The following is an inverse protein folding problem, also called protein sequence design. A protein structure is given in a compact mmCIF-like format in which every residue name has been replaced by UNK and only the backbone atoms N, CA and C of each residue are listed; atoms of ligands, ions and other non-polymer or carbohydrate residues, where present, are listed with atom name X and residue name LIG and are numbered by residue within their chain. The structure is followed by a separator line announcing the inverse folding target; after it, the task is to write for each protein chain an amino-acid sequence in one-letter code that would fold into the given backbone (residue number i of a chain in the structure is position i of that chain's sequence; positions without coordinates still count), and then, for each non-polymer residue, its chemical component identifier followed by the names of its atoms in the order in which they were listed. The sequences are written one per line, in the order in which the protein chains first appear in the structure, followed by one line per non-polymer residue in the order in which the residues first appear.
data_IF_160718529632
#
_entry.id   IF_160718529632
#
_cell.length_a   1.000
_cell.length_b   1.000
_cell.length_c   1.000
_cell.angle_alpha   90.00
_cell.angle_beta   90.00
_cell.angle_gamma   90.00
#
_symmetry.space_group_name_H-M   'P 1'
#
loop_
_entity.id
_entity.type
_entity.pdbx_description
1 polymer ?
#
# COMPACT_ATOMS: atom_id res chain seq x y z
N UNK A 1 -22.33 13.63 11.06
CA UNK A 1 -22.80 11.86 11.33
C UNK A 1 -23.73 11.14 10.17
N UNK A 2 -23.02 10.76 9.34
CA UNK A 2 -24.06 9.80 8.81
C UNK A 2 -23.36 8.80 7.91
N UNK A 3 -23.66 7.61 8.29
CA UNK A 3 -22.89 6.86 8.32
C UNK A 3 -23.65 6.22 6.81
N UNK A 4 -22.46 6.13 5.77
CA UNK A 4 -22.74 5.90 4.52
C UNK A 4 -22.70 4.39 4.34
N UNK A 5 -24.13 3.39 4.60
CA UNK A 5 -24.43 2.32 4.18
C UNK A 5 -24.24 2.22 2.68
N UNK A 6 -23.64 1.23 1.99
CA UNK A 6 -23.29 1.33 0.91
C UNK A 6 -24.70 0.27 0.80
N UNK A 7 -25.53 0.52 -0.28
CA UNK A 7 -26.88 -0.13 -0.72
C UNK A 7 -26.17 -0.64 -1.98
N UNK A 8 -25.70 -2.04 -1.64
CA UNK A 8 -25.87 -3.46 -2.73
C UNK A 8 -26.97 -3.29 -3.29
N UNK A 9 -27.29 -2.82 -4.38
CA UNK A 9 -28.52 -3.12 -5.58
C UNK A 9 -28.07 -3.96 -6.33
N UNK A 10 -28.73 -4.94 -5.63
CA UNK A 10 -29.15 -6.75 -6.49
C UNK A 10 -29.72 -5.96 -7.77
N UNK A 11 -28.94 -6.65 -9.18
CA UNK A 11 -29.39 -7.11 -9.95
C UNK A 11 -29.09 -8.39 -10.70
N UNK A 12 -30.00 -9.07 -10.52
CA UNK A 12 -30.28 -10.74 -11.30
C UNK A 12 -29.32 -11.51 -9.85
N UNK A 13 -29.95 -11.74 -9.21
CA UNK A 13 -29.62 -12.86 -7.96
C UNK A 13 -27.77 -13.63 -7.89
N UNK A 14 -27.22 -12.82 -8.35
CA UNK A 14 -25.95 -13.39 -8.41
C UNK A 14 -25.44 -12.20 -6.59
N UNK A 15 -25.14 -12.80 -5.58
CA UNK A 15 -24.99 -12.34 -4.33
C UNK A 15 -23.21 -12.17 -4.89
N UNK A 16 -22.82 -10.83 -4.71
CA UNK A 16 -21.20 -10.50 -5.10
C UNK A 16 -20.50 -12.09 -3.98
N UNK A 17 -19.43 -12.72 -5.02
CA UNK A 17 -18.62 -13.22 -4.02
C UNK A 17 -17.69 -12.29 -2.88
N UNK A 18 -18.11 -13.73 -1.45
CA UNK A 18 -17.57 -12.63 -0.55
C UNK A 18 -15.79 -12.77 -0.65
N UNK A 19 -15.46 -12.76 -1.59
CA UNK A 19 -14.30 -13.03 -1.69
C UNK A 19 -13.22 -11.53 -1.73
N UNK A 20 -12.11 -11.33 -1.31
CA UNK A 20 -11.73 -10.12 -0.76
C UNK A 20 -10.15 -10.41 -1.00
N UNK A 21 -9.45 -9.68 -1.85
CA UNK A 21 -7.93 -10.08 -2.47
C UNK A 21 -6.98 -9.06 -1.26
N UNK A 22 -6.66 -10.27 -0.36
CA UNK A 22 -5.87 -9.97 0.40
C UNK A 22 -3.94 -9.10 -0.01
N UNK A 23 -3.96 -9.86 -1.24
CA UNK A 23 -2.84 -9.65 -2.11
C UNK A 23 -2.55 -8.15 -2.34
N UNK A 24 -1.41 -7.30 -2.14
CA UNK A 24 -1.36 -6.01 -2.52
C UNK A 24 -0.76 -5.69 -3.99
N UNK A 25 -0.66 -4.79 -3.81
CA UNK A 25 -0.45 -4.11 -4.83
C UNK A 25 0.52 -2.69 -4.91
N UNK A 26 1.83 -2.67 -5.35
CA UNK A 26 2.95 -1.55 -4.54
C UNK A 26 3.13 -1.06 -5.58
N UNK A 27 3.06 0.48 -5.66
CA UNK A 27 4.01 1.00 -6.22
C UNK A 27 5.25 2.20 -5.37
N UNK A 28 6.07 2.26 -5.75
CA UNK A 28 6.80 3.25 -5.08
C UNK A 28 7.72 4.53 -6.52
N UNK A 29 7.38 5.74 -5.94
CA UNK A 29 7.76 6.82 -6.80
C UNK A 29 8.93 7.74 -6.37
N UNK A 30 9.82 7.90 -6.91
CA UNK A 30 11.08 8.73 -6.06
C UNK A 30 10.67 9.83 -7.17
N UNK A 31 11.32 11.19 -6.62
CA UNK A 31 11.19 12.31 -7.17
C UNK A 31 12.58 13.17 -7.24
N UNK A 32 12.74 13.85 -8.03
CA UNK A 32 14.13 14.41 -8.00
C UNK A 32 14.13 15.92 -6.70
N UNK A 33 14.87 15.84 -6.54
CA UNK A 33 15.23 16.73 -5.07
C UNK A 33 15.26 18.09 -5.29
N UNK A 34 14.53 19.02 -5.01
CA UNK A 34 13.94 20.02 -5.64
C UNK A 34 14.97 21.30 -4.19
N UNK A 35 15.94 21.52 -4.73
CA UNK A 35 16.86 22.94 -3.54
C UNK A 35 16.05 23.93 -3.04
N UNK A 36 14.74 24.48 -3.96
CA UNK A 36 14.30 25.50 -3.41
C UNK A 36 12.83 25.03 -2.36
N UNK A 37 12.47 23.52 -2.16
CA UNK A 37 11.44 23.22 -1.53
C UNK A 37 11.80 21.95 -1.33
N UNK A 38 12.40 22.27 0.01
CA UNK A 38 12.96 21.06 1.57
C UNK A 38 11.58 19.97 1.53
N UNK A 39 10.65 20.40 1.56
CA UNK A 39 9.39 19.62 2.34
C UNK A 39 8.79 19.00 1.02
N UNK A 40 9.01 19.17 -0.78
CA UNK A 40 8.83 18.49 -1.67
C UNK A 40 7.62 17.97 -1.44
N UNK A 41 7.30 16.78 -2.24
CA UNK A 41 5.83 15.88 -1.87
C UNK A 41 5.13 15.89 -0.22
N UNK A 42 5.89 16.59 0.75
CA UNK A 42 5.18 17.15 1.82
C UNK A 42 3.88 18.35 1.73
N UNK A 43 4.58 19.01 1.00
CA UNK A 43 3.57 20.44 0.53
C UNK A 43 2.14 19.68 -0.26
N UNK A 44 1.84 18.51 -0.66
CA UNK A 44 0.51 18.17 -1.45
C UNK A 44 -0.32 18.20 0.03
N UNK A 45 -1.27 18.84 -0.10
CA UNK A 45 -2.32 19.07 0.84
C UNK A 45 -3.09 17.84 0.94
N UNK A 46 -3.91 17.61 2.16
CA UNK A 46 -4.60 16.38 2.47
C UNK A 46 -6.02 16.06 1.62
N UNK A 47 -6.54 17.50 1.12
CA UNK A 47 -7.32 17.47 0.42
C UNK A 47 -6.92 16.90 -0.98
N UNK A 48 -5.90 17.12 -1.64
CA UNK A 48 -5.25 17.17 -2.60
C UNK A 48 -4.81 14.84 -2.47
N UNK A 49 -4.35 15.07 -1.59
CA UNK A 49 -4.39 13.18 -0.92
C UNK A 49 -5.53 12.88 -1.02
N UNK A 50 -6.24 13.20 -0.74
CA UNK A 50 -7.41 12.34 -0.76
C UNK A 50 -8.48 12.44 -2.45
N UNK A 51 -8.02 13.45 -2.73
CA UNK A 51 -8.39 13.25 -4.47
C UNK A 51 -7.31 12.23 -5.46
N UNK A 52 -5.95 11.63 -4.64
CA UNK A 52 -5.51 10.79 -5.38
C UNK A 52 -5.97 9.35 -4.81
N UNK A 53 -6.13 9.38 -3.68
CA UNK A 53 -6.84 8.31 -2.76
C UNK A 53 -8.15 7.70 -3.34
N UNK A 54 -9.09 8.63 -3.75
CA UNK A 54 -10.31 8.29 -4.20
C UNK A 54 -10.76 8.06 -5.82
N UNK A 55 -9.43 8.46 -6.44
CA UNK A 55 -9.06 8.15 -7.79
C UNK A 55 -8.65 6.40 -7.94
N UNK A 56 -7.67 5.95 -6.85
CA UNK A 56 -7.28 4.40 -6.45
C UNK A 56 -8.63 3.90 -5.76
N UNK A 57 -9.73 4.44 -5.91
CA UNK A 57 -10.64 3.84 -4.40
C UNK A 57 -10.64 3.57 -3.54
N UNK A 58 -9.73 4.58 -3.08
CA UNK A 58 -9.35 4.23 -1.12
C UNK A 58 -9.77 5.62 -0.72
N UNK A 59 -9.48 5.49 0.68
CA UNK A 59 -9.97 6.71 1.75
C UNK A 59 -8.56 6.75 2.55
N UNK A 60 -8.08 7.90 2.94
CA UNK A 60 -7.38 8.27 4.11
C UNK A 60 -8.54 8.19 5.67
N UNK A 61 -7.90 6.95 6.08
CA UNK A 61 -8.58 6.72 7.65
C UNK A 61 -7.78 7.69 8.64
N UNK A 62 -6.32 7.19 8.60
CA UNK A 62 -5.83 8.27 9.90
C UNK A 62 -4.38 8.65 8.97
N UNK A 63 -3.50 9.13 9.91
CA UNK A 63 -2.20 9.58 9.94
C UNK A 63 -1.58 10.05 10.86
N UNK A 64 -0.32 9.81 10.48
CA UNK A 64 0.96 9.58 12.09
C UNK A 64 2.52 10.22 11.18
N UNK A 65 3.04 11.05 11.76
CA UNK A 65 4.06 12.16 11.13
C UNK A 65 5.61 11.76 11.96
N UNK A 66 6.03 11.85 11.11
CA UNK A 66 7.66 12.43 12.07
C UNK A 66 8.53 13.95 11.24
N UNK A 67 9.37 13.96 11.16
CA UNK A 67 10.32 14.62 10.73
C UNK A 67 10.29 14.52 9.60
N UNK A 68 10.82 13.11 8.98
CA UNK A 68 10.55 12.48 8.00
C UNK A 68 10.07 12.41 6.66
N UNK A 69 8.75 11.37 7.27
CA UNK A 69 7.85 11.49 6.02
C UNK A 69 6.67 11.17 7.29
N UNK A 70 5.21 11.62 6.22
CA UNK A 70 3.65 11.46 7.07
C UNK A 70 3.14 9.96 6.54
N UNK A 71 2.90 9.29 7.39
CA UNK A 71 2.15 7.84 7.10
C UNK A 71 0.73 7.49 7.40
N UNK A 72 0.01 7.76 6.48
CA UNK A 72 -1.71 7.50 6.27
C UNK A 72 -1.76 5.67 6.08
N UNK A 73 -2.92 5.45 7.43
CA UNK A 73 -3.54 4.09 7.33
C UNK A 73 -4.57 4.76 5.95
N UNK A 74 -4.53 3.07 5.42
CA UNK A 74 -6.11 3.56 4.45
C UNK A 74 -7.40 2.61 4.63
N UNK A 75 -8.40 3.12 3.79
CA UNK A 75 -9.38 2.06 3.86
C UNK A 75 -9.12 0.35 3.62
N UNK A 76 -7.79 0.24 2.80
CA UNK A 76 -7.45 -0.86 2.07
C UNK A 76 -5.89 -0.70 2.01
N UNK A 77 -5.12 -0.65 2.76
CA UNK A 77 -3.63 -0.70 2.85
C UNK A 77 -3.26 0.55 3.51
N UNK A 78 -2.05 1.15 2.53
CA UNK A 78 -1.50 2.07 3.39
C UNK A 78 -0.37 3.10 2.08
N UNK A 79 -0.57 4.95 2.77
CA UNK A 79 0.15 5.57 2.09
C UNK A 79 1.50 6.33 2.69
N UNK A 80 2.29 6.32 2.00
CA UNK A 80 3.57 7.00 2.94
C UNK A 80 4.48 8.11 2.10
N UNK A 81 4.31 9.45 2.33
CA UNK A 81 4.38 10.55 2.13
C UNK A 81 6.23 10.99 2.38
N UNK A 82 7.19 11.09 1.36
CA UNK A 82 8.09 11.64 2.11
C UNK A 82 8.41 12.86 0.70
N UNK A 83 9.56 13.30 1.36
CA UNK A 83 9.80 14.71 0.52
C UNK A 83 10.33 14.74 -0.72
N UNK A 84 10.80 13.61 -0.94
CA UNK A 84 11.17 12.98 -2.57
C UNK A 84 11.03 10.96 -3.00
N UNK A 85 9.75 10.87 -1.94
CA UNK A 85 9.67 9.50 -2.81
C UNK A 85 7.92 9.15 -1.61
N UNK A 86 7.35 8.76 -2.69
CA UNK A 86 6.22 7.81 -2.30
C UNK A 86 5.66 7.11 -2.46
N UNK A 87 4.77 6.39 -1.53
CA UNK A 87 4.82 4.67 -1.74
C UNK A 87 3.40 4.52 -1.51
N UNK A 88 2.93 3.39 -2.05
CA UNK A 88 1.61 3.67 -2.63
C UNK A 88 1.43 2.01 -2.38
N UNK A 89 0.73 1.35 -1.15
CA UNK A 89 0.14 0.06 -1.16
C UNK A 89 -1.34 0.01 -1.16
N UNK A 90 -2.13 -1.22 -2.05
CA UNK A 90 -3.60 -1.64 -1.45
C UNK A 90 -4.12 -2.41 -2.19
N UNK A 91 -4.67 -3.27 -1.46
CA UNK A 91 -5.27 -4.17 -1.30
C UNK A 91 -6.61 -4.24 -2.26
N UNK A 92 -7.00 -5.47 -2.12
CA UNK A 92 -8.90 -5.89 -2.48
C UNK A 92 -9.00 -5.53 -4.20
N UNK A 93 -10.30 -4.94 -4.16
CA UNK A 93 -10.74 -4.44 -5.70
C UNK A 93 -9.76 -2.96 -6.21
N UNK A 94 -9.34 -2.67 -5.43
CA UNK A 94 -9.02 -1.06 -5.90
C UNK A 94 -8.11 -0.78 -6.76
N UNK A 95 -8.23 0.84 -7.28
CA UNK A 95 -7.46 1.23 -8.96
C UNK A 95 -6.26 1.67 -8.23
N UNK A 96 -5.36 1.22 -7.74
CA UNK A 96 -3.83 1.81 -7.66
C UNK A 96 -3.41 2.61 -8.05
N UNK A 97 -3.30 1.75 -9.82
CA UNK A 97 -2.77 2.81 -10.96
C UNK A 97 -3.55 3.79 -11.58
N UNK A 98 -5.12 4.03 -11.48
CA UNK A 98 -5.63 5.17 -11.86
C UNK A 98 -5.37 6.08 -10.88
N UNK A 99 -5.20 6.35 -9.33
CA UNK A 99 -4.48 7.52 -8.77
C UNK A 99 -3.11 8.14 -9.45
N UNK A 100 -2.06 6.68 -10.40
CA UNK A 100 -1.16 7.84 -10.44
C UNK A 100 -0.98 8.99 -11.52
N UNK A 101 -2.16 9.28 -12.23
CA UNK A 101 -1.71 10.27 -12.76
C UNK A 101 -2.56 11.52 -11.80
N UNK A 102 -2.86 11.36 -11.08
CA UNK A 102 -3.33 12.57 -10.03
C UNK A 102 -2.25 12.81 -9.05
N UNK A 103 -1.34 12.05 -8.66
CA UNK A 103 -0.38 11.72 -7.73
C UNK A 103 0.62 12.55 -8.29
N UNK A 104 0.91 12.09 -10.07
CA UNK A 104 1.89 12.98 -10.65
C UNK A 104 1.64 14.80 -10.57
N UNK A 105 0.69 14.98 -11.34
CA UNK A 105 -0.06 15.95 -11.07
C UNK A 105 0.04 17.05 -9.64
N UNK A 106 -0.41 16.45 -8.88
CA UNK A 106 -0.21 17.41 -7.69
C UNK A 106 1.52 17.45 -7.16
N UNK A 107 2.26 16.36 -7.38
CA UNK A 107 3.58 16.31 -7.25
C UNK A 107 4.37 17.62 -8.16
N UNK A 108 4.05 17.24 -9.63
CA UNK A 108 4.30 18.53 -10.66
C UNK A 108 3.92 20.15 -9.85
N UNK A 109 3.31 19.72 -9.52
CA UNK A 109 2.30 21.19 -8.67
C UNK A 109 3.47 22.04 -7.44
N UNK A 110 3.79 21.22 -6.67
CA UNK A 110 4.73 21.48 -5.70
C UNK A 110 6.03 21.75 -6.41
N UNK A 111 6.43 21.22 -8.02
CA UNK A 111 7.67 21.27 -8.51
C UNK A 111 8.40 20.32 -7.91
N UNK A 112 7.67 19.21 -8.32
CA UNK A 112 8.18 17.38 -7.93
C UNK A 112 8.15 17.06 -9.10
N UNK A 113 9.56 16.50 -9.68
CA UNK A 113 9.22 15.31 -11.48
C UNK A 113 9.61 14.09 -10.64
N UNK A 114 9.30 13.19 -10.95
CA UNK A 114 9.42 11.87 -11.04
C UNK A 114 10.41 11.70 -11.60
N UNK A 115 11.26 10.45 -10.89
CA UNK A 115 13.00 10.29 -11.73
C UNK A 115 13.26 8.75 -11.88
N UNK A 116 12.47 8.02 -10.61
CA UNK A 116 11.84 6.50 -10.76
C UNK A 116 10.78 6.24 -10.08
N UNK A 117 10.50 4.99 -11.30
CA UNK A 117 9.37 3.84 -10.40
C UNK A 117 9.37 2.73 -10.01
N UNK A 118 8.98 1.77 -8.95
CA UNK A 118 8.63 0.19 -9.08
C UNK A 118 7.63 0.34 -9.11
N UNK A 119 6.73 -0.75 -9.48
CA UNK A 119 5.78 -1.22 -9.30
C UNK A 119 5.75 -3.02 -9.12
N UNK A 120 5.25 -3.31 -7.97
CA UNK A 120 4.89 -4.72 -7.59
C UNK A 120 4.15 -5.17 -7.41
N UNK A 121 3.56 -6.57 -7.55
CA UNK A 121 2.20 -7.23 -6.91
C UNK A 121 2.18 -8.71 -7.33
N UNK A 122 2.33 -9.83 -6.02
CA UNK A 122 1.99 -11.21 -6.26
C UNK A 122 0.66 -10.81 -7.36
N UNK A 123 0.48 -12.97 -7.68
CA UNK A 123 -0.26 -13.29 -8.78
C UNK A 123 -1.75 -13.06 -8.02
N UNK A 124 -3.24 -12.07 -8.46
CA UNK A 124 -4.15 -12.53 -7.61
C UNK A 124 -4.27 -13.50 -8.06
N UNK A 125 -5.69 -14.12 -6.50
CA UNK A 125 -6.30 -15.24 -6.66
C UNK A 125 -7.63 -14.90 -6.81
N UNK A 126 -7.69 -13.63 -7.46
CA UNK A 126 -9.15 -13.69 -8.23
C UNK A 126 -8.54 -12.59 -9.36
N UNK A 127 -8.14 -12.46 -10.14
CA UNK A 127 -8.02 -11.87 -11.31
C UNK A 127 -9.05 -11.56 -12.12
N UNK A 128 -10.14 -12.12 -12.13
CA UNK A 128 -11.51 -11.60 -12.70
C UNK A 128 -12.07 -10.69 -12.23
N UNK A 129 -11.61 -10.46 -10.63
CA UNK A 129 -12.75 -9.12 -10.03
C UNK A 129 -11.53 -8.30 -9.95
N UNK A 130 -10.68 -7.78 -10.60
CA UNK A 130 -9.82 -6.93 -10.38
C UNK A 130 -10.24 -6.06 -11.18
N UNK A 131 -9.99 -4.09 -11.07
CA UNK A 131 -10.13 -3.50 -11.83
C UNK A 131 -9.71 -4.03 -13.37
N UNK A 132 -9.98 -3.18 -14.69
CA UNK A 132 -10.00 -3.70 -16.11
C UNK A 132 -8.22 -3.09 -15.95
N UNK A 133 -7.77 -1.80 -15.27
CA UNK A 133 -6.36 -1.49 -15.05
C UNK A 133 -5.45 -2.73 -14.53
N UNK A 134 -6.08 -3.39 -13.73
CA UNK A 134 -5.27 -4.48 -13.05
C UNK A 134 -5.43 -6.33 -13.58
N UNK A 135 -6.68 -5.82 -14.60
CA UNK A 135 -6.76 -7.33 -15.18
C UNK A 135 -5.82 -8.14 -15.52
N UNK A 136 -4.38 -7.59 -16.48
CA UNK A 136 -3.52 -8.41 -16.38
C UNK A 136 -2.44 -7.66 -16.10
N UNK A 137 -1.36 -8.36 -16.24
CA UNK A 137 0.15 -7.44 -15.82
C UNK A 137 0.81 -6.07 -17.02
N UNK A 138 0.34 -7.36 -18.52
CA UNK A 138 0.45 -7.03 -19.93
C UNK A 138 -0.16 -5.40 -19.67
N UNK A 139 -1.53 -5.37 -18.97
CA UNK A 139 -2.07 -3.97 -18.74
C UNK A 139 -1.73 -3.20 -18.08
N UNK A 140 -1.48 -3.38 -16.56
CA UNK A 140 -0.59 -2.23 -15.77
C UNK A 140 0.63 -2.32 -16.72
N UNK A 141 1.42 -2.72 -17.69
CA UNK A 141 2.99 -2.88 -18.45
C UNK A 141 2.72 -1.82 -19.00
N UNK A 142 1.85 -1.42 -19.43
CA UNK A 142 1.39 -0.37 -21.07
C UNK A 142 0.87 0.42 -20.30
N UNK A 143 0.42 1.05 -19.25
CA UNK A 143 -0.25 2.26 -18.15
C UNK A 143 1.15 2.57 -17.51
N UNK A 144 1.97 1.93 -16.93
CA UNK A 144 3.26 2.14 -16.34
C UNK A 144 3.94 2.92 -17.06
N UNK A 145 4.47 1.90 -18.80
CA UNK A 145 5.29 2.45 -19.82
C UNK A 145 4.63 3.69 -20.56
N UNK A 146 2.99 4.01 -20.02
CA UNK A 146 2.97 5.51 -20.78
C UNK A 146 3.03 6.56 -19.73
N UNK A 147 3.09 6.43 -18.43
CA UNK A 147 3.53 7.34 -17.82
C UNK A 147 5.27 7.44 -17.40
N UNK A 148 5.84 6.22 -17.35
CA UNK A 148 6.97 6.52 -16.97
C UNK A 148 8.10 5.89 -17.86
N UNK A 149 7.89 4.92 -18.65
CA UNK A 149 8.46 5.08 -19.97
C UNK A 149 9.89 5.82 -20.23
N UNK A 150 9.46 6.95 -20.36
CA UNK A 150 10.56 8.21 -20.66
C UNK A 150 11.75 8.48 -19.32
N UNK A 151 11.36 7.87 -18.51
CA UNK A 151 11.97 7.77 -17.30
C UNK A 151 13.81 7.06 -17.63
N UNK A 152 13.47 5.89 -18.34
CA UNK A 152 14.61 5.12 -19.13
C UNK A 152 14.79 5.17 -20.53
N UNK A 153 16.14 5.14 -21.12
CA UNK A 153 16.76 4.95 -22.41
C UNK A 153 16.13 3.73 -22.74
N UNK A 154 14.94 3.57 -23.71
CA UNK A 154 14.39 2.32 -24.11
C UNK A 154 13.34 1.75 -23.54
N UNK A 155 12.50 2.84 -22.40
CA UNK A 155 11.57 2.72 -21.85
C UNK A 155 12.28 1.86 -20.60
N UNK A 156 10.86 1.01 -19.80
CA UNK A 156 10.61 0.50 -18.26
C UNK A 156 11.16 -1.05 -19.04
N UNK A 157 11.50 -1.32 -17.90
CA UNK A 157 11.89 -3.17 -17.31
C UNK A 157 10.47 -3.97 -16.83
N UNK A 158 9.92 -4.79 -17.06
CA UNK A 158 9.01 -5.58 -16.33
C UNK A 158 9.93 -7.03 -16.35
N UNK A 159 9.04 -7.61 -15.28
CA UNK A 159 9.79 -8.97 -14.98
C UNK A 159 8.71 -9.98 -14.45
N UNK A 160 8.40 -11.17 -14.18
CA UNK A 160 7.87 -12.09 -13.73
C UNK A 160 8.85 -12.82 -12.48
N UNK A 161 9.04 -12.53 -11.42
CA UNK A 161 9.54 -13.73 -10.78
C UNK A 161 8.92 -15.04 -10.01
N UNK A 162 9.48 -16.23 -10.16
CA UNK A 162 8.50 -17.23 -9.54
C UNK A 162 8.32 -18.09 -10.66
N UNK A 163 8.02 -19.39 -10.56
CA UNK A 163 7.35 -20.60 -10.89
C UNK A 163 5.28 -20.70 -11.24
N UNK A 164 5.01 -20.20 -12.28
CA UNK A 164 3.63 -20.54 -12.13
C UNK A 164 3.04 -22.20 -11.87
N UNK A 165 3.87 -23.02 -11.91
CA UNK A 165 3.66 -23.88 -11.30
C UNK A 165 4.00 -24.61 -9.69
N UNK A 166 4.73 -23.44 -9.03
CA UNK A 166 4.64 -23.80 -7.65
C UNK A 166 4.32 -22.99 -6.57
N UNK A 167 3.18 -21.85 -7.49
CA UNK A 167 2.47 -21.17 -6.61
C UNK A 167 2.88 -19.94 -6.69
N UNK A 168 2.52 -18.71 -5.74
CA UNK A 168 2.47 -17.38 -5.92
C UNK A 168 3.64 -16.69 -6.92
N UNK A 169 3.29 -15.94 -8.24
CA UNK A 169 4.69 -14.98 -9.20
C UNK A 169 4.24 -14.12 -8.08
N UNK A 170 5.69 -13.32 -8.41
CA UNK A 170 5.70 -11.89 -8.50
C UNK A 170 5.74 -10.83 -9.63
N UNK A 171 4.72 -10.00 -9.84
CA UNK A 171 4.85 -8.87 -11.00
C UNK A 171 5.90 -7.61 -10.60
N UNK A 172 6.93 -7.11 -11.58
CA UNK A 172 7.67 -6.18 -11.58
C UNK A 172 7.77 -5.57 -12.08
N UNK A 173 7.55 -4.07 -12.50
CA UNK A 173 8.24 -3.18 -12.99
C UNK A 173 8.82 -1.72 -12.81
N UNK A 174 9.99 -1.85 -13.10
CA UNK A 174 10.45 -0.38 -13.09
C UNK A 174 11.09 0.38 -14.04
N UNK A 175 11.23 1.50 -13.88
CA UNK A 175 11.99 2.46 -14.85
C UNK A 175 12.65 3.52 -13.73
N UNK A 176 13.31 4.00 -14.81
CA UNK A 176 14.55 5.05 -14.03
C UNK A 176 16.12 4.74 -14.58
N UNK A 177 16.72 5.87 -14.82
CA UNK A 177 18.00 5.15 -15.34
C UNK A 177 19.18 4.43 -14.40
N UNK A 178 19.63 4.15 -14.89
CA UNK A 178 20.67 3.21 -13.94
C UNK A 178 21.72 3.60 -12.60
N UNK A 179 22.34 4.87 -13.14
CA UNK A 179 22.94 5.91 -12.46
C UNK A 179 22.42 5.99 -11.19
N UNK A 180 21.14 6.03 -11.49
CA UNK A 180 20.18 6.59 -10.31
C UNK A 180 20.05 5.95 -8.92
N UNK A 181 20.13 4.45 -9.54
CA UNK A 181 20.10 3.25 -8.49
C UNK A 181 21.36 3.14 -7.59
N UNK A 182 22.52 3.93 -7.73
CA UNK A 182 23.33 3.93 -7.22
C UNK A 182 23.85 4.86 -6.20
N UNK A 183 22.82 5.59 -6.00
CA UNK A 183 23.07 7.36 -5.08
C UNK A 183 22.77 7.21 -4.02
N UNK A 184 22.44 5.48 -2.92
CA UNK A 184 22.60 5.44 -1.71
C UNK A 184 22.85 4.65 -1.31
N UNK A 185 23.07 4.26 -0.03
CA UNK A 185 23.51 3.08 0.75
C UNK A 185 22.11 2.23 0.18
N UNK A 186 22.30 0.76 -0.03
CA UNK A 186 21.34 0.18 -0.44
C UNK A 186 20.35 -0.57 0.63
N UNK A 187 19.24 -0.03 0.43
CA UNK A 187 18.09 0.09 1.54
C UNK A 187 17.41 -1.43 1.22
N UNK A 188 17.37 -2.28 2.36
CA UNK A 188 16.54 -3.54 2.05
C UNK A 188 15.44 -3.36 2.56
N UNK A 189 13.67 -3.86 1.65
CA UNK A 189 12.92 -4.52 2.52
C UNK A 189 12.25 -5.48 2.98
N UNK A 190 11.20 -5.91 4.02
CA UNK A 190 11.36 -7.27 3.71
C UNK A 190 10.10 -7.57 3.97
N UNK A 191 9.05 -8.18 3.00
CA UNK A 191 8.22 -8.24 2.94
C UNK A 191 7.86 -9.74 3.49
N UNK A 192 6.63 -9.96 4.48
CA UNK A 192 6.47 -12.14 4.67
C UNK A 192 5.05 -11.65 4.37
N UNK A 193 4.50 -12.46 3.39
CA UNK A 193 3.30 -12.85 3.06
C UNK A 193 2.53 -14.06 3.76
N UNK A 194 1.18 -14.02 4.13
CA UNK A 194 0.85 -15.37 5.15
C UNK A 194 -0.68 -15.55 4.55
N UNK A 195 -0.87 -16.94 4.12
CA UNK A 195 -2.20 -17.34 3.95
C UNK A 195 -2.67 -18.18 4.43
N UNK A 196 -3.73 -18.87 4.77
CA UNK A 196 -4.24 -19.86 5.86
C UNK A 196 -4.07 -19.30 7.15
N UNK A 197 -4.46 -18.09 7.40
CA UNK A 197 -4.50 -17.55 9.49
C UNK A 197 -5.55 -18.91 9.55
N UNK A 198 -4.39 -18.23 11.74
CA UNK A 198 -5.37 -19.18 12.54
C UNK A 198 -6.33 -18.60 12.58
N UNK A 199 -7.89 -19.58 12.18
CA UNK A 199 -9.20 -18.96 12.11
C UNK A 199 -10.17 -18.14 13.82
N UNK A 200 -9.37 -19.05 14.99
CA UNK A 200 -9.40 -18.87 16.41
C UNK A 200 -9.00 -17.28 16.60
N UNK A 201 -7.44 -17.43 16.21
CA UNK A 201 -6.74 -16.39 16.38
C UNK A 201 -7.83 -14.81 15.86
N UNK A 202 -7.68 -15.10 14.31
CA UNK A 202 -8.20 -13.72 13.59
C UNK A 202 -9.91 -13.53 14.17
N UNK A 203 -10.55 -14.52 14.69
CA UNK A 203 -12.09 -13.95 14.98
C UNK A 203 -12.33 -14.09 16.50
N UNK A 204 -11.10 -13.36 17.24
CA UNK A 204 -10.60 -13.17 18.49
C UNK A 204 -10.19 -11.86 18.49
N UNK A 205 -9.39 -11.46 17.53
CA UNK A 205 -8.69 -10.22 17.33
C UNK A 205 -8.64 -9.34 16.27
N UNK A 206 -9.83 -9.60 15.48
CA UNK A 206 -9.62 -8.63 14.08
C UNK A 206 -10.89 -8.74 13.44
N UNK A 207 -11.98 -9.52 14.21
CA UNK A 207 -13.51 -9.36 13.46
C UNK A 207 -14.06 -8.47 14.92
N UNK A 208 -14.80 -7.28 14.25
CA UNK A 208 -15.58 -6.16 15.65
C UNK A 208 -16.72 -7.20 15.77
N UNK A 209 -16.93 -7.14 17.05
CA UNK A 209 -18.52 -7.39 17.83
C UNK A 209 -19.00 -6.37 18.34
N UNK A 210 -20.51 -6.68 18.11
CA UNK A 210 -21.22 -5.42 18.40
C UNK A 210 -21.16 -5.65 20.05
N UNK A 211 -21.06 -6.31 20.84
CA UNK A 211 -21.17 -6.14 22.22
C UNK A 211 -19.63 -6.12 22.87
N UNK A 212 -18.90 -5.85 22.16
CA UNK A 212 -17.73 -5.59 22.73
C UNK A 212 -16.70 -4.84 22.07
N UNK A 213 -16.80 -3.08 22.45
CA UNK A 213 -15.33 -2.18 21.78
C UNK A 213 -14.48 -2.61 22.57
N UNK A 214 -13.31 -2.96 21.32
CA UNK A 214 -12.19 -3.12 21.56
C UNK A 214 -11.08 -1.99 20.98
N UNK A 215 -10.53 -1.26 21.56
CA UNK A 215 -9.80 -0.11 20.66
C UNK A 215 -8.36 -1.01 19.42
N UNK A 216 -8.43 -0.09 18.29
CA UNK A 216 -7.04 -0.61 17.52
C UNK A 216 -5.61 -0.94 18.14
N UNK A 217 -5.87 -0.07 19.02
CA UNK A 217 -4.37 -0.13 20.02
C UNK A 217 -4.12 -1.57 20.76
N UNK A 218 -5.70 -1.80 21.33
CA UNK A 218 -5.81 -3.05 22.71
C UNK A 218 -5.44 -4.29 21.71
N UNK A 219 -6.70 -4.41 20.19
CA UNK A 219 -5.87 -5.36 19.24
C UNK A 219 -4.74 -5.63 18.83
N UNK A 220 -3.80 -4.13 18.91
CA UNK A 220 -2.63 -4.56 18.21
C UNK A 220 -1.43 -5.51 19.60
N UNK A 221 -1.97 -4.66 20.57
CA UNK A 221 -1.50 -5.57 22.32
C UNK A 221 -1.66 -7.02 22.50
N UNK A 222 -3.13 -7.40 21.91
CA UNK A 222 -3.58 -8.54 22.20
C UNK A 222 -3.18 -9.63 21.47
N UNK A 223 -3.06 -9.17 19.76
CA UNK A 223 -2.51 -10.41 18.98
C UNK A 223 -1.40 -10.09 18.78
N UNK A 224 -0.19 -9.79 20.00
CA UNK A 224 1.03 -9.98 19.82
C UNK A 224 1.49 -8.80 18.77
N UNK A 225 0.76 -8.21 18.08
CA UNK A 225 1.93 -7.43 16.93
C UNK A 225 2.27 -6.31 17.61
N UNK A 226 2.24 -5.85 18.73
CA UNK A 226 3.05 -4.77 19.29
C UNK A 226 4.58 -5.46 19.84
N UNK A 227 4.45 -6.48 20.12
CA UNK A 227 5.82 -7.27 20.49
C UNK A 227 6.76 -7.52 19.33
N UNK A 228 6.13 -7.69 17.60
CA UNK A 228 7.20 -7.45 16.85
C UNK A 228 7.90 -5.96 16.65
N UNK A 229 7.13 -4.71 17.11
CA UNK A 229 7.09 -3.29 16.45
C UNK A 229 7.23 -2.69 17.43
N UNK A 230 8.28 -2.88 18.93
CA UNK A 230 8.15 -2.29 19.99
C UNK A 230 8.62 -1.18 20.06
N UNK A 231 9.84 -0.69 19.06
CA UNK A 231 10.45 0.62 18.92
C UNK A 231 9.82 1.26 17.70
N UNK A 232 8.66 1.14 17.70
CA UNK A 232 7.80 2.04 16.31
C UNK A 232 6.47 2.77 17.20
N UNK A 233 6.16 3.66 16.70
CA UNK A 233 5.24 4.82 17.18
C UNK A 233 4.18 4.11 16.06
N UNK A 234 2.98 3.03 16.34
CA UNK A 234 1.81 2.33 15.72
C UNK A 234 0.91 3.42 15.34
N UNK A 235 0.47 3.02 14.61
CA UNK A 235 -0.68 4.01 13.92
C UNK A 235 -1.75 2.62 13.59
N UNK A 236 -2.90 2.29 14.22
CA UNK A 236 -3.74 1.27 13.86
C UNK A 236 -4.85 1.39 13.73
N UNK A 237 -5.51 0.32 12.42
CA UNK A 237 -7.35 0.64 12.60
C UNK A 237 -7.71 -0.68 12.45
N UNK A 238 -8.66 -1.08 13.06
CA UNK A 238 -9.65 -2.54 13.02
C UNK A 238 -10.67 -2.32 12.49
N UNK A 239 -11.35 -2.51 10.86
CA UNK A 239 -12.32 -2.79 9.99
C UNK A 239 -13.23 -3.01 10.55
N UNK A 240 -14.62 -2.53 10.41
CA UNK A 240 -15.81 -3.44 10.10
C UNK A 240 -16.07 -4.12 9.14
N UNK A 241 -16.98 -5.57 8.61
CA UNK A 241 -16.99 -6.56 9.97
C UNK A 241 -15.37 -6.84 10.71
N UNK A 242 -14.63 -6.79 9.72
CA UNK A 242 -13.28 -7.48 10.25
C UNK A 242 -12.23 -6.80 9.27
N UNK A 243 -11.24 -6.89 9.44
CA UNK A 243 -9.69 -6.63 8.96
C UNK A 243 -8.86 -5.51 10.03
N UNK A 244 -7.77 -5.50 9.46
CA UNK A 244 -7.04 -4.64 10.65
C UNK A 244 -5.60 -4.02 9.29
N UNK A 245 -5.27 -3.04 9.96
CA UNK A 245 -3.98 -2.31 9.60
C UNK A 245 -3.14 -1.52 10.11
N UNK A 246 -2.37 -1.82 10.39
CA UNK A 246 -1.14 -0.51 11.16
C UNK A 246 -0.18 -0.17 10.00
N UNK A 247 0.54 1.25 10.33
CA UNK A 247 1.94 1.64 9.79
C UNK A 247 2.48 2.53 11.20
N UNK A 248 3.43 1.67 11.00
CA UNK A 248 4.66 1.78 12.38
C UNK A 248 6.01 2.85 12.07
N UNK A 249 6.23 3.96 12.22
CA UNK A 249 7.22 4.88 12.30
C UNK A 249 8.28 4.40 13.61
N UNK A 250 9.56 3.85 13.10
CA UNK A 250 10.46 4.06 13.77
C UNK A 250 11.00 4.87 14.92
N UNK A 251 11.02 4.75 16.12
CA UNK A 251 11.11 6.13 17.45
C UNK A 251 12.54 6.32 17.81
N UNK A 252 13.43 5.41 17.19
CA UNK A 252 15.10 5.47 17.69
C UNK A 252 15.89 6.44 17.29
N UNK A 253 15.04 6.35 15.94
CA UNK A 253 15.97 7.70 15.13
C UNK A 253 15.07 8.69 14.63
N UNK A 254 15.14 9.67 14.98
CA UNK A 254 15.05 11.18 14.38
C UNK A 254 15.20 11.33 13.22
N UNK A 255 16.40 11.07 12.13
CA UNK A 255 17.05 10.52 11.44
C UNK A 255 16.25 9.40 10.18
N UNK A 256 15.83 8.26 10.95
CA UNK A 256 15.28 7.17 9.86
C UNK A 256 13.96 7.76 9.24
N UNK A 257 13.96 6.65 7.80
CA UNK A 257 13.24 6.58 6.91
C UNK A 257 12.12 5.51 7.29
N UNK A 258 12.65 4.95 8.54
CA UNK A 258 12.57 3.44 8.60
C UNK A 258 10.99 3.49 9.26
N UNK A 259 10.04 2.48 7.99
CA UNK A 259 8.30 2.29 8.43
C UNK A 259 8.10 0.53 8.34
N UNK A 260 7.31 0.35 9.29
CA UNK A 260 6.59 -0.72 8.96
C UNK A 260 4.89 -0.78 8.80
N UNK A 261 4.61 -2.13 7.73
CA UNK A 261 3.07 -1.96 7.82
C UNK A 261 3.09 -3.58 8.30
N UNK A 262 1.22 -3.68 8.92
CA UNK A 262 0.61 -5.37 8.96
C UNK A 262 -0.40 -4.37 8.20
N UNK A 263 -1.20 -5.27 6.96
CA UNK A 263 -2.36 -5.58 7.07
C UNK A 263 -2.98 -6.88 6.99
N UNK A 264 -4.50 -6.90 7.35
CA UNK A 264 -4.96 -8.83 7.90
C UNK A 264 -6.05 -8.28 7.26
N UNK A 265 -6.69 -9.37 6.49
CA UNK A 265 -7.60 -9.54 5.85
C UNK A 265 -8.18 -11.20 6.28
N UNK A 266 -8.99 -11.31 7.41
CA UNK A 266 -8.91 -12.24 8.62
C UNK A 266 -10.04 -13.62 7.83
N UNK A 267 -10.70 -12.91 6.95
CA UNK A 267 -12.05 -13.81 6.35
C UNK A 267 -11.50 -15.53 6.50
N UNK A 268 -12.54 -15.94 6.17
CA UNK A 268 -11.99 -17.75 6.32
C UNK A 268 -12.20 -18.12 4.46
N UNK A 269 -11.68 -18.80 4.16
CA UNK A 269 -11.01 -19.38 2.98
C UNK A 269 -10.32 -18.71 1.92
N UNK A 270 -9.99 -17.57 2.21
CA UNK A 270 -9.04 -16.29 1.74
C UNK A 270 -8.37 -15.41 2.74
N UNK A 271 -8.35 -16.26 3.76
CA UNK A 271 -7.19 -15.04 5.32
C UNK A 271 -5.66 -14.65 4.67
N UNK A 272 -5.67 -13.62 4.38
CA UNK A 272 -4.21 -13.08 4.38
C UNK A 272 -3.95 -12.03 5.20
N UNK A 273 -2.74 -11.86 5.45
CA UNK A 273 -2.08 -11.04 5.90
C UNK A 273 -0.64 -10.42 5.24
N UNK A 274 -0.02 -9.86 5.63
CA UNK A 274 1.15 -9.48 5.08
C UNK A 274 1.82 -8.16 6.19
N UNK A 275 3.31 -8.43 6.34
CA UNK A 275 3.54 -7.94 7.27
C UNK A 275 5.38 -7.10 6.51
N UNK A 276 5.02 -5.72 6.48
CA UNK A 276 6.74 -5.15 5.75
C UNK A 276 6.76 -4.53 6.93
N UNK A 277 8.57 -4.44 6.91
CA UNK A 277 9.47 -3.79 7.33
C UNK A 277 10.64 -2.90 5.97
N UNK A 278 10.78 -1.97 5.77
CA UNK A 278 10.96 -0.83 4.65
C UNK A 278 12.48 -0.03 5.41
N UNK A 279 13.00 -0.11 4.15
CA UNK A 279 14.68 1.15 4.47
C UNK A 279 15.40 0.47 5.70
N UNK A 280 15.42 -1.06 5.54
CA UNK A 280 16.74 -1.41 6.77
C UNK A 280 18.01 -1.08 5.57
N UNK A 281 18.88 -1.64 6.77
CA UNK A 281 20.55 -1.46 6.49
C UNK A 281 20.90 -2.71 6.36
N UNK A 282 21.54 -2.99 4.80
CA UNK A 282 21.82 -4.16 4.42
C UNK A 282 23.16 -4.38 4.97
#
# INVERSE_FOLDING_TARGET
MVAATASVTTVDGVYPSPHFEGAEKRIEIDFHANETNARGLREVTRAQLDECMAAAHCEIVSVRSNAKFDAYVLSESSLFVFPTKLVLKTCGTTNLLAGVPTILKYASQVGMESRRVKFTRSSFDKPDLQPKLHASFDDETVFLEEHFGHLSPGGGSSYILGSKLKGVQWHLYVSGSACQWQDAQPKASLEVCMTHLNREHCEKHFYRKEETFVSSAQTTTDSGIRSIFEDFAIDDYVFEPCGYSMNGLNKLSATDSQFSTIHITPEDGFSYASCELSNVDV
#
